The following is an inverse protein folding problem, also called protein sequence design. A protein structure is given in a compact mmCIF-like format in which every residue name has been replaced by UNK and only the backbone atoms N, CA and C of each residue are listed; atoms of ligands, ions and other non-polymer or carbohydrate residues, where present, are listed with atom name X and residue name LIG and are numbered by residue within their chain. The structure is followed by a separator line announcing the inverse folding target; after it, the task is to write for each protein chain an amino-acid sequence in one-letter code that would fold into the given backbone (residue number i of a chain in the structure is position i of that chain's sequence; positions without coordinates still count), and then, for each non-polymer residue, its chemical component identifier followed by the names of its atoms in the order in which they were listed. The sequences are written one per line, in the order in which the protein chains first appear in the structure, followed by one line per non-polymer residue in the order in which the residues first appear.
data_IF_224031203310
#
_entry.id   IF_224031203310
#
_cell.length_a   1.000
_cell.length_b   1.000
_cell.length_c   1.000
_cell.angle_alpha   90.00
_cell.angle_beta   90.00
_cell.angle_gamma   90.00
#
_symmetry.space_group_name_H-M   'P 1'
#
loop_
_entity.id
_entity.type
_entity.pdbx_description
1 polymer ?
#
# COMPACT_ATOMS: atom_id res chain seq x y z
N UNK A 1 -2.31 -30.49 2.90
CA UNK A 1 -2.85 -28.82 1.97
C UNK A 1 -1.81 -27.84 2.01
N UNK A 2 -1.26 -27.80 0.82
CA UNK A 2 0.04 -26.23 0.67
C UNK A 2 -0.83 -25.06 0.71
N UNK A 3 -0.25 -24.33 1.50
CA UNK A 3 -0.74 -23.05 1.64
C UNK A 3 -0.21 -22.27 0.52
N UNK A 4 -1.44 -21.54 -0.36
CA UNK A 4 -0.53 -20.70 -1.62
C UNK A 4 0.01 -19.23 -0.80
N UNK A 5 1.05 -18.99 -1.62
CA UNK A 5 1.76 -17.77 -0.92
C UNK A 5 0.86 -17.00 -1.42
N UNK A 6 0.85 -15.89 -0.16
CA UNK A 6 0.18 -14.46 -0.05
C UNK A 6 0.93 -13.56 -0.65
N UNK A 7 0.26 -13.10 -1.88
CA UNK A 7 1.69 -12.03 -2.13
C UNK A 7 1.00 -10.39 -1.67
N UNK A 8 1.98 -9.25 -2.10
CA UNK A 8 1.65 -8.18 -1.37
C UNK A 8 0.39 -7.52 -2.47
N UNK A 9 0.04 -8.11 -3.49
CA UNK A 9 -0.73 -7.36 -4.45
C UNK A 9 -2.70 -8.05 -4.07
N UNK A 10 -2.44 -9.18 -3.06
CA UNK A 10 -3.57 -9.69 -2.44
C UNK A 10 -4.06 -8.85 -1.47
N UNK A 11 -2.97 -8.47 -0.61
CA UNK A 11 -3.66 -7.65 0.34
C UNK A 11 -3.60 -6.15 -0.14
N UNK A 12 -2.81 -5.32 -0.86
CA UNK A 12 -3.24 -3.69 -1.05
C UNK A 12 -4.53 -3.34 -1.88
N UNK A 13 -4.74 -2.20 -1.57
CA UNK A 13 -5.87 -1.26 -2.45
C UNK A 13 -4.93 -0.50 -3.11
N UNK A 14 -5.36 -0.42 -4.29
CA UNK A 14 -4.70 0.34 -5.62
C UNK A 14 -5.48 1.89 -5.34
N UNK A 15 -5.54 3.08 -5.44
CA UNK A 15 -6.41 3.94 -5.55
C UNK A 15 -5.77 4.74 -6.95
N UNK A 16 -6.83 5.25 -7.25
CA UNK A 16 -6.82 5.84 -9.02
C UNK A 16 -6.90 7.82 -7.68
N UNK A 17 -6.43 8.67 -8.80
CA UNK A 17 -6.33 9.69 -8.51
C UNK A 17 -7.92 10.14 -8.00
N UNK A 18 -8.93 10.37 -8.80
CA UNK A 18 -10.28 10.82 -8.78
C UNK A 18 -10.46 9.84 -7.56
N UNK A 19 -10.29 8.47 -6.83
CA UNK A 19 -10.82 7.27 -6.05
C UNK A 19 -10.36 8.34 -4.34
N UNK A 20 -8.90 8.54 -4.81
CA UNK A 20 -8.51 9.80 -3.48
C UNK A 20 -8.95 10.74 -3.10
N UNK A 21 -9.17 11.27 -4.61
CA UNK A 21 -10.04 12.83 -4.21
C UNK A 21 -11.48 12.63 -3.67
N UNK A 22 -11.81 11.64 -4.04
CA UNK A 22 -13.18 11.29 -3.45
C UNK A 22 -13.08 10.60 -2.12
N UNK A 23 -11.99 10.26 -1.16
CA UNK A 23 -11.77 10.01 0.55
C UNK A 23 -12.37 10.86 1.19
N UNK A 24 -12.91 10.50 2.10
CA UNK A 24 -12.86 11.46 3.37
C UNK A 24 -11.36 12.01 3.68
N UNK A 25 -10.98 12.67 4.40
CA UNK A 25 -9.48 13.33 5.34
C UNK A 25 -9.32 11.83 6.12
N UNK A 26 -9.87 11.48 7.41
CA UNK A 26 -9.89 10.25 8.02
C UNK A 26 -9.35 8.85 7.47
N UNK A 27 -10.29 8.55 6.08
CA UNK A 27 -9.77 7.27 4.58
C UNK A 27 -8.79 7.86 4.56
N UNK A 28 -8.12 9.12 4.21
CA UNK A 28 -7.13 9.72 3.19
C UNK A 28 -5.81 8.88 4.07
N UNK A 29 -6.08 9.80 5.96
CA UNK A 29 -5.58 8.68 7.09
C UNK A 29 -4.51 7.64 7.46
N UNK A 30 -6.21 7.06 7.25
CA UNK A 30 -5.86 5.46 7.52
C UNK A 30 -5.07 4.72 6.19
N UNK A 31 -5.44 5.45 4.80
CA UNK A 31 -4.30 4.77 4.00
C UNK A 31 -3.19 5.40 3.91
N UNK A 32 -2.60 6.32 4.49
CA UNK A 32 -1.08 6.48 4.50
C UNK A 32 -0.67 6.19 5.70
N UNK A 33 -1.17 5.68 6.75
CA UNK A 33 -0.56 4.86 7.83
C UNK A 33 -0.49 3.89 7.50
N UNK A 34 -0.93 2.91 6.55
CA UNK A 34 -1.60 1.38 6.29
C UNK A 34 -0.17 1.36 5.08
N UNK A 35 -0.19 2.32 4.31
CA UNK A 35 1.07 2.36 3.33
C UNK A 35 2.06 2.35 4.11
N UNK A 36 2.28 3.93 5.04
CA UNK A 36 3.65 3.68 5.54
C UNK A 36 3.84 2.90 6.46
N UNK A 37 3.41 2.13 6.88
CA UNK A 37 3.84 0.46 8.44
C UNK A 37 4.01 -0.25 7.09
N UNK A 38 3.65 -0.43 5.76
CA UNK A 38 3.99 -1.20 5.14
C UNK A 38 5.38 -0.97 4.31
N UNK A 39 5.87 0.39 4.16
CA UNK A 39 6.92 0.74 3.39
C UNK A 39 8.34 0.75 4.58
N UNK A 40 8.06 0.89 6.04
CA UNK A 40 8.48 0.62 6.64
C UNK A 40 9.48 -0.46 7.21
N UNK A 41 8.30 -1.49 6.77
CA UNK A 41 7.87 -2.88 7.33
C UNK A 41 9.11 -3.66 6.03
N UNK A 42 9.07 -3.57 4.53
CA UNK A 42 9.41 -3.38 3.59
C UNK A 42 10.82 -3.15 3.45
N UNK A 43 11.08 -2.05 4.06
CA UNK A 43 12.26 -1.03 4.29
C UNK A 43 13.35 -2.12 5.05
N UNK A 44 12.83 -2.02 6.33
CA UNK A 44 13.45 -3.03 7.09
C UNK A 44 13.44 -4.39 6.52
N UNK A 45 12.70 -5.29 5.67
CA UNK A 45 13.29 -6.19 5.39
C UNK A 45 14.37 -6.29 4.63
N UNK A 46 14.78 -5.34 3.58
CA UNK A 46 16.05 -5.10 3.05
C UNK A 46 15.72 -5.07 1.32
N UNK A 47 14.59 -5.28 1.23
CA UNK A 47 13.68 -5.26 -0.57
C UNK A 47 13.17 -4.28 -0.99
N UNK A 48 13.72 -3.36 -1.37
CA UNK A 48 13.47 -1.87 -2.09
C UNK A 48 12.91 -1.97 -3.37
N UNK A 49 13.14 -3.06 -4.07
CA UNK A 49 12.68 -3.47 -4.78
C UNK A 49 10.99 -3.63 -5.22
N UNK A 50 10.30 -4.23 -4.06
CA UNK A 50 8.99 -4.56 -4.28
C UNK A 50 8.14 -3.49 -3.57
N UNK A 51 8.64 -2.76 -3.27
CA UNK A 51 7.71 -0.82 -3.29
C UNK A 51 6.36 -1.02 -4.08
N UNK A 52 5.47 -0.93 -3.87
CA UNK A 52 4.52 -0.47 -4.46
C UNK A 52 4.69 1.03 -4.90
N UNK A 53 5.19 1.26 -6.19
CA UNK A 53 5.73 2.85 -6.76
C UNK A 53 4.02 3.05 -7.31
N UNK A 54 2.98 2.38 -7.14
CA UNK A 54 1.63 2.85 -7.50
C UNK A 54 0.65 2.90 -6.62
N UNK A 55 1.28 2.38 -5.45
CA UNK A 55 0.53 2.37 -3.84
C UNK A 55 0.40 4.15 -3.23
N UNK A 56 1.38 4.87 -3.61
CA UNK A 56 1.41 6.39 -3.90
C UNK A 56 0.59 6.59 -4.49
N UNK A 57 -0.53 7.55 -4.28
CA UNK A 57 -1.09 8.56 -5.08
C UNK A 57 -0.06 9.58 -5.56
N UNK A 58 0.20 9.50 -6.85
CA UNK A 58 1.01 11.08 -7.36
C UNK A 58 1.15 12.17 -6.74
N UNK A 59 1.70 12.59 -6.02
CA UNK A 59 0.80 14.28 -5.50
C UNK A 59 1.67 15.15 -5.24
#
# INVERSE_FOLDING_TARGET
LSQEPVTFEDVTVFLSRAEWDALAAGQRELYQDVVSDTYELLTSLGNPGNLPRQGFPQI
#
